data_IF_922510317421
#
_entry.id   IF_922510317421
#
_cell.length_a   1.000
_cell.length_b   1.000
_cell.length_c   1.000
_cell.angle_alpha   90.00
_cell.angle_beta   90.00
_cell.angle_gamma   90.00
#
_symmetry.space_group_name_H-M   'P 1'
#
loop_
_entity.id
_entity.type
_entity.pdbx_description
1 polymer ?
#
# COMPACT_ATOMS: atom_id res chain seq x y z
N UNK A 1 -15.20 -7.55 0.60
CA UNK A 1 -13.75 -6.64 -0.42
C UNK A 1 -13.40 -7.42 -1.63
N UNK A 2 -12.74 -6.88 -2.70
CA UNK A 2 -12.42 -7.83 -3.78
C UNK A 2 -10.46 -7.27 -3.69
N UNK A 3 -9.58 -7.72 -3.91
CA UNK A 3 -8.33 -7.45 -4.56
C UNK A 3 -8.30 -5.82 -4.55
N UNK A 4 -8.97 -5.11 -5.85
CA UNK A 4 -8.92 -4.11 -6.35
C UNK A 4 -9.26 -3.40 -5.40
N UNK A 5 -10.29 -2.84 -4.58
CA UNK A 5 -10.99 -1.99 -3.65
C UNK A 5 -9.69 -2.19 -2.77
N UNK A 6 -9.11 -3.15 -1.94
CA UNK A 6 -7.88 -3.65 -1.50
C UNK A 6 -6.66 -2.66 -1.86
N UNK A 7 -6.27 -2.76 -2.63
CA UNK A 7 -5.59 -2.11 -3.85
C UNK A 7 -5.58 -0.48 -3.99
N UNK A 8 -7.26 -0.10 -3.99
CA UNK A 8 -7.10 1.54 -4.45
C UNK A 8 -7.14 1.95 -3.03
N UNK A 9 -7.52 1.28 -1.37
CA UNK A 9 -7.50 1.52 -0.51
C UNK A 9 -5.95 1.93 0.02
N UNK A 10 -4.72 0.81 -0.52
CA UNK A 10 -3.69 0.63 -0.07
C UNK A 10 -2.65 2.16 -0.69
N UNK A 11 -3.48 2.50 -2.07
CA UNK A 11 -2.63 3.40 -3.13
C UNK A 11 -3.27 5.05 -2.33
N UNK A 12 -4.13 4.76 -2.03
CA UNK A 12 -4.61 6.31 -1.65
C UNK A 12 -4.23 6.56 -0.38
N UNK A 13 -4.24 5.62 0.29
CA UNK A 13 -3.22 5.53 1.51
C UNK A 13 -1.65 6.35 1.84
N UNK A 14 -0.93 5.29 0.83
CA UNK A 14 0.45 6.02 0.29
C UNK A 14 0.50 7.02 -0.09
N UNK A 15 -0.23 8.00 -1.54
CA UNK A 15 -0.34 9.09 -1.77
C UNK A 15 -0.59 10.12 -0.78
N UNK A 16 -1.54 9.55 0.03
CA UNK A 16 -1.74 10.48 1.25
C UNK A 16 -0.33 10.77 2.42
N UNK A 17 -0.42 9.55 2.79
CA UNK A 17 1.01 9.44 3.47
C UNK A 17 2.28 10.52 2.88
N UNK A 18 2.75 10.21 1.82
CA UNK A 18 3.62 11.13 0.64
C UNK A 18 3.01 12.21 0.47
N UNK A 19 1.93 12.65 0.64
CA UNK A 19 1.08 14.17 -0.23
C UNK A 19 2.23 14.91 -0.58
N UNK A 20 3.15 15.31 0.65
CA UNK A 20 4.04 16.71 0.43
C UNK A 20 5.79 15.97 -1.04
N UNK A 21 5.37 14.82 -1.04
CA UNK A 21 6.19 14.19 -2.36
C UNK A 21 5.56 13.44 -3.16
N UNK A 22 4.68 14.00 -3.55
CA UNK A 22 3.85 13.14 -4.52
C UNK A 22 4.79 11.93 -4.93
N UNK A 23 4.08 10.97 -4.77
CA UNK A 23 4.88 9.22 -5.39
C UNK A 23 4.25 9.58 -6.61
N UNK A 24 5.09 8.75 -6.84
CA UNK A 24 4.87 8.41 -8.55
C UNK A 24 4.85 7.04 -8.81
N UNK A 25 4.35 6.63 -9.78
CA UNK A 25 4.67 5.35 -10.36
C UNK A 25 3.89 3.99 -9.22
N UNK A 26 2.93 4.57 -8.79
CA UNK A 26 2.32 3.67 -7.46
C UNK A 26 2.00 2.45 -8.41
N UNK A 27 2.60 1.23 -7.95
CA UNK A 27 2.09 -0.42 -8.55
C UNK A 27 2.09 -1.41 -8.00
N UNK A 28 1.00 -1.88 -7.77
CA UNK A 28 1.27 -3.41 -7.06
C UNK A 28 1.92 -4.31 -7.50
N UNK A 29 2.96 -4.50 -6.44
CA UNK A 29 4.28 -5.36 -6.65
C UNK A 29 3.84 -7.14 -6.14
N UNK A 30 3.05 -6.85 -4.96
CA UNK A 30 2.73 -8.36 -4.69
C UNK A 30 1.53 -8.17 -3.83
N UNK A 31 0.84 -9.20 -3.66
CA UNK A 31 -0.53 -9.22 -2.80
C UNK A 31 -0.24 -10.77 -2.18
N UNK A 32 -1.26 -10.97 -0.68
CA UNK A 32 -1.60 -12.10 -0.11
C UNK A 32 -2.67 -11.48 0.89
N UNK A 33 -3.69 -12.51 0.75
CA UNK A 33 -4.95 -12.34 1.64
C UNK A 33 -5.01 -13.72 2.80
N UNK A 34 -5.28 -12.86 4.24
CA UNK A 34 -5.02 -14.11 5.20
C UNK A 34 -7.08 -13.73 5.55
N UNK A 35 -7.25 -14.73 5.03
CA UNK A 35 -9.04 -15.55 5.12
C UNK A 35 -9.17 -15.47 6.87
N UNK A 36 -8.40 -16.02 7.46
CA UNK A 36 -8.67 -16.03 8.91
C UNK A 36 -8.52 -14.64 9.82
N UNK A 37 -7.52 -13.89 9.07
CA UNK A 37 -7.88 -12.63 9.83
C UNK A 37 -8.87 -11.48 8.79
N UNK A 38 -9.24 -11.82 7.77
CA UNK A 38 -9.83 -11.10 6.63
C UNK A 38 -9.03 -9.77 6.78
N UNK A 39 -7.53 -9.90 6.32
CA UNK A 39 -6.54 -8.98 5.97
C UNK A 39 -5.80 -9.17 4.67
N UNK A 40 -6.24 -7.77 4.16
CA UNK A 40 -4.94 -8.24 2.98
C UNK A 40 -3.80 -7.55 3.00
N UNK A 41 -2.68 -8.20 2.46
CA UNK A 41 -1.35 -7.46 2.66
C UNK A 41 -0.52 -6.94 1.24
N UNK A 42 -0.46 -5.95 1.26
CA UNK A 42 -0.09 -5.61 -0.19
C UNK A 42 1.18 -4.56 -0.16
N UNK A 43 2.10 -5.36 -1.43
CA UNK A 43 3.49 -4.47 -1.50
C UNK A 43 2.87 -3.77 -2.74
N UNK A 44 2.96 -2.04 -2.03
CA UNK A 44 2.71 -0.87 -2.86
C UNK A 44 4.22 -0.67 -3.30
N UNK A 45 4.78 -0.69 -4.19
CA UNK A 45 5.77 0.27 -5.38
C UNK A 45 5.77 1.52 -5.72
N UNK A 46 6.35 2.48 -5.24
CA UNK A 46 6.69 3.59 -5.98
C UNK A 46 7.92 4.61 -5.92
N UNK A 47 7.67 5.71 -6.70
CA UNK A 47 9.44 6.73 -6.61
C UNK A 47 9.03 7.78 -5.86
N UNK A 48 9.24 8.01 -4.63
CA UNK A 48 9.18 9.22 -4.02
C UNK A 48 10.93 10.47 -4.18
N UNK A 49 10.29 11.77 -4.60
CA UNK A 49 11.72 12.44 -5.03
C UNK A 49 12.12 12.78 -3.52
N UNK A 50 11.85 12.85 -2.40
CA UNK A 50 12.45 12.99 -0.99
C UNK A 50 13.80 11.84 -0.51
N UNK A 51 13.25 10.90 -1.64
CA UNK A 51 14.70 9.45 -1.85
C UNK A 51 15.48 9.43 -2.87
N UNK A 52 15.38 10.66 -3.14
CA UNK A 52 16.26 10.81 -4.75
C UNK A 52 15.93 10.04 -6.06
N UNK A 53 14.53 9.70 -5.75
CA UNK A 53 13.95 9.41 -6.76
C UNK A 53 13.65 7.82 -6.82
N UNK A 54 14.77 7.13 -5.83
CA UNK A 54 14.63 5.53 -5.82
C UNK A 54 13.24 4.99 -5.11
N UNK A 55 12.66 4.07 -6.01
CA UNK A 55 12.03 3.17 -6.13
C UNK A 55 12.16 2.67 -4.38
N UNK A 56 10.97 2.57 -4.02
CA UNK A 56 10.71 2.26 -2.51
C UNK A 56 9.67 1.26 -3.12
N UNK A 57 9.10 0.15 -1.72
CA UNK A 57 7.94 -0.72 -1.67
C UNK A 57 7.80 -0.53 -0.36
N UNK A 58 5.94 -0.46 -0.22
CA UNK A 58 5.72 -0.39 1.59
C UNK A 58 4.83 -1.38 1.29
N UNK A 59 4.78 -2.64 2.74
CA UNK A 59 3.63 -3.64 2.76
C UNK A 59 2.57 -2.54 3.58
N UNK A 60 1.66 -2.59 2.99
CA UNK A 60 0.27 -2.16 3.27
C UNK A 60 -0.69 -2.84 3.86
N UNK A 61 -1.05 -3.14 5.03
CA UNK A 61 -2.25 -4.40 5.52
C UNK A 61 -3.35 -3.48 5.44
N UNK A 62 -4.56 -3.83 4.83
CA UNK A 62 -5.90 -3.23 4.70
C UNK A 62 -6.94 -4.32 5.31
N UNK A 63 -7.89 -4.11 6.19
CA UNK A 63 -8.91 -4.88 6.72
C UNK A 63 -10.07 -5.36 6.01
N UNK A 64 -10.40 -6.27 5.55
CA UNK A 64 -11.76 -6.33 4.76
C UNK A 64 -12.51 -6.06 5.88
N UNK A 65 -12.65 -6.22 6.78
CA UNK A 65 -13.80 -6.05 7.54
C UNK A 65 -14.54 -4.61 7.75
N UNK A 66 -13.12 -3.52 8.08
CA UNK A 66 -14.06 -2.07 8.38
C UNK A 66 -13.24 -1.36 7.28
N UNK A 67 -12.53 -2.21 5.70
CA UNK A 67 -12.10 -1.18 4.64
C UNK A 67 -11.04 -0.13 5.18
N UNK A 68 -9.86 -0.56 6.51
CA UNK A 68 -9.22 0.65 7.07
C UNK A 68 -8.04 -0.12 6.64
N UNK A 69 -6.78 0.84 6.21
CA UNK A 69 -5.37 0.35 6.41
C UNK A 69 -5.00 0.29 8.14
N UNK A 70 -4.29 -0.88 8.60
CA UNK A 70 -4.47 -1.43 9.99
C UNK A 70 -2.58 -1.21 9.90
N UNK A 71 -1.67 -1.03 9.42
CA UNK A 71 -0.70 -1.27 9.13
C UNK A 71 -0.03 -0.81 7.70
N UNK A 72 1.17 -0.04 7.96
CA UNK A 72 2.17 0.35 6.49
C UNK A 72 3.62 -0.06 7.34
N UNK A 73 4.90 -1.06 6.54
CA UNK A 73 5.62 -1.30 7.08
C UNK A 73 6.88 -1.25 5.69
N UNK A 74 8.33 -0.88 6.09
CA UNK A 74 8.81 -0.94 4.63
C UNK A 74 9.52 -2.39 4.19
N UNK A 75 9.20 -2.55 3.36
CA UNK A 75 9.41 -3.86 2.89
C UNK A 75 11.10 -4.08 2.56
N UNK A 76 11.47 -4.29 3.51
CA UNK A 76 13.37 -5.19 3.32
C UNK A 76 13.85 -5.22 1.63
#
# INVERSE_FOLDING_TARGET
>A
MNLRDAVAIAKHHVSDTFAADAPSDLRLEGYLYDDHLMVWSLTIGFAAVSMGGARTAKLVRVSEANQTVLSVTDQP
#
